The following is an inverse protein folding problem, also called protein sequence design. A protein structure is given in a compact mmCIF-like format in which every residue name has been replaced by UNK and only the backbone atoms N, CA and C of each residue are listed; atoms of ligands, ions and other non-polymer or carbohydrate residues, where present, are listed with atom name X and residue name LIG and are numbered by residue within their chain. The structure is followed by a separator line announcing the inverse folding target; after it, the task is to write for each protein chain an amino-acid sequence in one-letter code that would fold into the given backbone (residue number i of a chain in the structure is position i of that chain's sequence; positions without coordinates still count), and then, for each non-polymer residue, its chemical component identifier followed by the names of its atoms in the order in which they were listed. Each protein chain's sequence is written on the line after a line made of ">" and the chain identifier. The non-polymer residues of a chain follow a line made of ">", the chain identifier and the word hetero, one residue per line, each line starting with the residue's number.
data_IF_787702231826
#
_entry.id   IF_787702231826
#
_cell.length_a   1.000
_cell.length_b   1.000
_cell.length_c   1.000
_cell.angle_alpha   90.00
_cell.angle_beta   90.00
_cell.angle_gamma   90.00
#
_symmetry.space_group_name_H-M   'P 1'
#
loop_
_entity.id
_entity.type
_entity.pdbx_description
1 polymer ?
#
# COMPACT_ATOMS: atom_id res chain seq x y z
N UNK A 1 -20.35 -15.95 -11.00
CA UNK A 1 -19.93 -14.44 -11.14
C UNK A 1 -18.62 -14.88 -11.49
N UNK A 2 -18.26 -13.60 -11.96
CA UNK A 2 -16.64 -13.32 -11.98
C UNK A 2 -16.14 -12.95 -10.75
N UNK A 3 -15.37 -13.17 -10.25
CA UNK A 3 -14.85 -13.19 -8.89
C UNK A 3 -13.20 -12.91 -9.39
N UNK A 4 -12.20 -12.21 -8.11
CA UNK A 4 -10.81 -12.40 -8.57
C UNK A 4 -10.37 -13.59 -7.88
N UNK A 5 -9.38 -14.25 -8.25
CA UNK A 5 -9.02 -15.87 -8.17
C UNK A 5 -7.82 -15.48 -6.76
N UNK A 6 -7.93 -14.27 -6.71
CA UNK A 6 -6.81 -13.74 -5.46
C UNK A 6 -7.86 -13.51 -4.08
N UNK A 7 -8.42 -12.63 -4.22
CA UNK A 7 -9.10 -11.94 -2.83
C UNK A 7 -10.35 -12.54 -3.50
N UNK A 8 -10.68 -13.16 -4.06
CA UNK A 8 -12.54 -13.99 -4.15
C UNK A 8 -13.39 -12.79 -4.48
N UNK A 9 -12.77 -11.60 -4.50
CA UNK A 9 -14.15 -10.47 -4.55
C UNK A 9 -14.68 -10.13 -5.59
N UNK A 10 -15.70 -9.77 -6.19
CA UNK A 10 -16.22 -9.37 -7.53
C UNK A 10 -16.04 -8.42 -7.79
N UNK A 11 -16.47 -7.74 -8.60
CA UNK A 11 -16.69 -6.21 -9.32
C UNK A 11 -16.84 -4.87 -8.16
N UNK A 12 -16.77 -5.46 -7.00
CA UNK A 12 -17.23 -4.62 -5.65
C UNK A 12 -16.08 -4.00 -5.31
N UNK A 13 -14.83 -4.73 -5.32
CA UNK A 13 -13.71 -4.47 -4.72
C UNK A 13 -12.60 -3.85 -5.66
N UNK A 14 -13.12 -3.51 -7.00
CA UNK A 14 -12.77 -2.66 -8.33
C UNK A 14 -12.61 -3.64 -10.00
N UNK A 15 -12.59 -3.14 -10.62
CA UNK A 15 -12.66 -3.96 -11.81
C UNK A 15 -11.88 -5.12 -12.30
N UNK A 16 -12.36 -6.18 -12.91
CA UNK A 16 -11.77 -7.23 -13.02
C UNK A 16 -11.36 -7.28 -14.23
N UNK A 17 -10.09 -8.37 -14.95
CA UNK A 17 -9.54 -8.14 -15.79
C UNK A 17 -9.13 -9.46 -16.24
N UNK A 18 -8.79 -10.13 -17.09
CA UNK A 18 -8.40 -10.78 -17.71
C UNK A 18 -6.71 -10.84 -18.23
N UNK A 19 -5.70 -10.80 -17.60
CA UNK A 19 -4.56 -10.74 -18.61
C UNK A 19 -3.82 -11.97 -19.10
N UNK A 20 -4.45 -12.82 -19.22
CA UNK A 20 -4.10 -14.33 -19.77
C UNK A 20 -5.10 -14.99 -20.31
N UNK A 21 -5.01 -16.09 -21.37
CA UNK A 21 -5.88 -16.70 -21.51
C UNK A 21 -6.73 -17.72 -20.63
N UNK A 22 -6.49 -17.48 -19.57
CA UNK A 22 -7.31 -18.13 -18.36
C UNK A 22 -8.54 -17.73 -18.06
N UNK A 23 -9.31 -19.00 -17.93
CA UNK A 23 -10.84 -18.50 -17.75
C UNK A 23 -10.92 -17.36 -16.30
N UNK A 24 -9.90 -17.07 -15.52
CA UNK A 24 -10.05 -16.83 -14.32
C UNK A 24 -9.74 -15.21 -14.71
N UNK A 25 -10.41 -14.25 -13.85
CA UNK A 25 -10.45 -12.97 -13.44
C UNK A 25 -9.74 -12.48 -12.66
N UNK A 26 -9.01 -11.41 -12.36
CA UNK A 26 -8.21 -10.66 -11.39
C UNK A 26 -8.28 -9.42 -11.30
N UNK A 27 -8.27 -8.81 -9.82
CA UNK A 27 -8.28 -6.85 -9.96
C UNK A 27 -6.98 -6.86 -10.40
N UNK A 28 -6.44 -6.24 -11.13
CA UNK A 28 -4.64 -5.41 -11.19
C UNK A 28 -4.09 -4.90 -10.01
N UNK A 29 -4.41 -4.47 -9.42
CA UNK A 29 -3.91 -4.49 -7.82
C UNK A 29 -3.44 -5.39 -6.72
N UNK A 30 -4.54 -6.57 -7.14
CA UNK A 30 -4.48 -8.26 -6.60
C UNK A 30 -2.86 -8.58 -7.34
N UNK A 31 -3.27 -8.66 -9.23
CA UNK A 31 -2.48 -9.30 -9.43
C UNK A 31 -0.98 -9.17 -9.63
N UNK A 32 -0.97 -7.42 -9.29
CA UNK A 32 0.64 -6.76 -8.88
C UNK A 32 1.06 -7.15 -7.30
N UNK A 33 0.17 -7.29 -6.43
CA UNK A 33 0.66 -8.05 -5.19
C UNK A 33 0.95 -9.41 -5.45
N UNK A 34 0.31 -10.18 -6.27
CA UNK A 34 0.64 -11.13 -6.39
C UNK A 34 2.29 -11.33 -6.95
N UNK A 35 2.57 -10.25 -8.47
CA UNK A 35 3.40 -10.61 -8.60
C UNK A 35 4.71 -10.08 -8.01
N UNK A 36 4.79 -9.11 -7.10
CA UNK A 36 5.46 -8.16 -5.73
C UNK A 36 6.12 -9.55 -4.99
N UNK A 37 4.81 -10.33 -4.24
CA UNK A 37 4.65 -11.59 -3.50
C UNK A 37 5.63 -12.94 -3.93
N UNK A 38 5.78 -12.66 -5.09
CA UNK A 38 6.66 -13.57 -6.75
C UNK A 38 7.79 -12.81 -7.40
N UNK A 39 8.23 -12.07 -6.57
CA UNK A 39 9.27 -11.55 -7.13
C UNK A 39 10.49 -12.54 -6.69
N UNK A 40 11.11 -12.69 -8.39
CA UNK A 40 12.71 -13.45 -8.15
C UNK A 40 11.98 -15.34 -8.74
N UNK A 41 11.22 -15.26 -8.75
CA UNK A 41 9.84 -16.70 -9.33
C UNK A 41 9.41 -15.89 -10.86
N UNK A 42 9.17 -17.19 -11.54
CA UNK A 42 8.23 -17.58 -12.55
C UNK A 42 7.48 -16.41 -12.87
N UNK A 43 6.51 -16.59 -11.36
CA UNK A 43 5.37 -16.32 -11.25
C UNK A 43 4.98 -14.52 -11.00
N UNK A 44 6.62 -13.93 -11.64
CA UNK A 44 6.46 -12.26 -10.92
C UNK A 44 5.94 -11.88 -12.86
N UNK A 45 6.58 -12.63 -13.67
CA UNK A 45 5.87 -12.31 -14.75
C UNK A 45 4.87 -13.27 -15.96
N UNK A 46 4.72 -14.21 -15.63
CA UNK A 46 4.12 -15.89 -16.19
C UNK A 46 3.07 -16.05 -14.79
N UNK A 47 1.92 -16.22 -15.88
CA UNK A 47 0.57 -17.00 -15.13
C UNK A 47 0.90 -18.12 -14.41
N UNK A 48 0.67 -18.60 -13.19
CA UNK A 48 0.68 -19.64 -12.25
C UNK A 48 -0.05 -20.99 -13.04
N UNK A 49 -1.00 -20.90 -13.92
CA UNK A 49 -1.75 -21.67 -14.55
C UNK A 49 -1.69 -22.05 -15.94
N UNK A 50 -1.19 -20.95 -17.06
CA UNK A 50 -0.58 -20.86 -18.48
C UNK A 50 0.51 -20.81 -18.58
N UNK A 51 1.04 -20.05 -17.76
CA UNK A 51 2.55 -19.85 -18.10
C UNK A 51 2.82 -18.56 -18.94
N UNK A 52 1.69 -18.26 -19.13
CA UNK A 52 1.71 -16.96 -20.29
C UNK A 52 2.06 -15.33 -19.37
N UNK A 53 2.59 -14.86 -20.29
CA UNK A 53 3.34 -13.42 -20.05
C UNK A 53 2.35 -12.45 -19.15
N UNK A 54 2.36 -11.99 -18.25
CA UNK A 54 1.37 -11.51 -17.67
C UNK A 54 2.03 -9.84 -17.70
N UNK A 55 1.13 -8.82 -17.74
CA UNK A 55 1.40 -7.50 -17.75
C UNK A 55 2.51 -7.09 -16.64
N UNK A 56 3.18 -5.87 -17.06
CA UNK A 56 4.24 -5.57 -16.07
C UNK A 56 3.14 -4.72 -14.57
N UNK A 57 3.22 -5.43 -13.43
CA UNK A 57 2.80 -4.82 -12.38
C UNK A 57 2.82 -3.39 -11.99
N UNK A 58 4.06 -2.81 -12.67
CA UNK A 58 4.72 -1.19 -12.26
C UNK A 58 3.65 -0.34 -13.03
N UNK A 59 2.82 -0.99 -14.52
CA UNK A 59 1.87 -0.06 -15.12
C UNK A 59 0.86 0.32 -14.57
N UNK A 60 -0.02 -0.92 -13.91
CA UNK A 60 -1.32 -1.11 -13.19
C UNK A 60 -1.07 -0.37 -11.79
N UNK A 61 0.00 -0.22 -11.27
CA UNK A 61 0.31 1.09 -9.74
C UNK A 61 0.17 2.00 -10.52
N UNK A 62 0.61 2.45 -11.27
CA UNK A 62 0.75 4.10 -12.10
C UNK A 62 -0.57 4.21 -11.88
N UNK A 63 -1.75 3.74 -12.33
CA UNK A 63 -3.37 3.91 -12.52
C UNK A 63 -3.74 4.03 -11.35
N UNK A 64 -3.78 2.91 -10.08
CA UNK A 64 -4.45 2.81 -8.77
C UNK A 64 -4.58 4.90 -7.88
N UNK A 65 -5.28 4.89 -7.12
CA UNK A 65 -5.65 6.18 -6.84
C UNK A 65 -4.63 6.28 -5.71
N UNK A 66 -3.22 7.36 -6.30
CA UNK A 66 -2.11 7.73 -5.33
C UNK A 66 -2.59 8.52 -4.32
N UNK A 67 -3.30 8.24 -3.46
CA UNK A 67 -3.58 8.80 -2.00
C UNK A 67 -3.58 7.48 -0.77
N UNK A 68 -2.19 7.23 -0.78
CA UNK A 68 -2.27 6.51 0.55
C UNK A 68 -2.20 7.68 2.28
N UNK A 69 -3.16 7.98 2.63
CA UNK A 69 -2.82 9.35 3.54
C UNK A 69 -2.84 8.67 5.21
N UNK A 70 -1.87 9.10 5.61
CA UNK A 70 -2.00 8.96 7.09
C UNK A 70 -2.23 10.07 7.90
N UNK A 71 -3.01 9.59 8.93
CA UNK A 71 -3.36 11.11 9.43
C UNK A 71 -2.50 11.06 10.82
N UNK A 72 -1.62 12.40 11.09
CA UNK A 72 -1.11 12.40 12.18
C UNK A 72 -1.67 13.54 13.04
N UNK A 73 -1.29 12.82 14.15
CA UNK A 73 -2.13 13.75 15.77
C UNK A 73 -1.14 14.65 16.21
N UNK A 74 -0.88 15.67 16.97
CA UNK A 74 -0.14 16.41 17.86
C UNK A 74 -0.77 16.94 18.75
N UNK A 75 -1.09 17.46 19.94
CA UNK A 75 -1.31 18.51 20.80
C UNK A 75 -2.96 18.50 20.17
N UNK A 76 -3.94 17.00 20.03
CA UNK A 76 -4.70 17.34 19.54
C UNK A 76 -5.85 17.85 18.26
N UNK A 77 -4.52 18.20 17.38
CA UNK A 77 -4.56 18.77 15.50
C UNK A 77 -4.34 17.14 14.99
N UNK A 78 -5.60 17.16 14.51
CA UNK A 78 -5.35 15.78 13.18
C UNK A 78 -5.22 16.00 12.02
N UNK A 79 -3.58 15.87 11.58
CA UNK A 79 -3.63 16.33 9.73
C UNK A 79 -3.20 15.01 9.06
N UNK A 80 -4.01 15.18 7.94
CA UNK A 80 -4.09 14.04 7.41
C UNK A 80 -3.20 14.40 5.66
N UNK A 81 -2.11 13.72 5.63
CA UNK A 81 -0.82 13.65 4.98
C UNK A 81 -1.02 12.75 4.16
N UNK A 82 -0.70 12.79 2.80
CA UNK A 82 -0.33 11.75 1.49
C UNK A 82 1.04 11.82 1.82
N UNK A 83 1.43 9.62 2.23
CA UNK A 83 2.66 9.37 2.08
C UNK A 83 3.43 8.20 1.36
N UNK A 84 4.05 8.44 0.68
CA UNK A 84 5.12 7.75 -0.22
C UNK A 84 6.19 6.91 0.43
N UNK A 85 6.30 5.68 0.41
CA UNK A 85 7.14 4.49 0.50
C UNK A 85 8.25 5.55 0.31
N UNK A 86 9.97 4.52 0.70
CA UNK A 86 10.72 5.01 0.35
C UNK A 86 11.56 6.27 1.18
N UNK A 87 12.83 6.37 1.17
CA UNK A 87 14.05 7.30 1.67
C UNK A 87 13.30 8.84 0.89
N UNK A 88 13.05 9.10 -0.38
CA UNK A 88 12.16 10.40 -0.56
C UNK A 88 11.22 10.51 0.12
N UNK A 89 10.33 9.48 0.22
CA UNK A 89 8.49 9.96 1.25
C UNK A 89 8.89 9.99 2.39
N UNK A 90 9.71 9.92 2.82
CA UNK A 90 10.40 9.64 4.54
C UNK A 90 10.51 10.87 4.76
N UNK A 91 11.61 11.26 3.66
CA UNK A 91 12.12 12.78 3.96
C UNK A 91 10.78 13.91 4.12
N UNK A 92 10.33 13.97 2.70
CA UNK A 92 8.59 14.65 2.46
C UNK A 92 7.59 14.58 3.61
N UNK A 93 7.22 13.54 4.18
CA UNK A 93 6.58 13.01 5.36
C UNK A 93 7.22 14.33 6.50
N UNK A 94 8.56 14.01 6.92
CA UNK A 94 9.10 14.67 8.01
C UNK A 94 8.99 16.24 7.81
N UNK A 95 9.17 16.30 6.90
CA UNK A 95 9.52 17.72 6.41
C UNK A 95 8.08 18.22 6.68
N UNK A 96 7.44 18.12 5.93
CA UNK A 96 5.37 18.06 6.14
C UNK A 96 5.25 18.20 7.57
N UNK A 97 5.52 17.49 8.47
CA UNK A 97 5.05 17.37 10.00
C UNK A 97 5.75 18.69 10.82
N UNK A 98 7.18 18.91 10.50
CA UNK A 98 7.84 20.03 10.60
C UNK A 98 7.17 21.12 10.35
N UNK A 99 6.86 21.54 9.17
CA UNK A 99 6.30 22.20 9.13
C UNK A 99 4.79 22.38 9.30
N UNK A 100 4.08 21.75 9.42
CA UNK A 100 2.79 21.84 9.76
C UNK A 100 2.69 22.12 11.45
N UNK A 101 3.94 21.30 12.16
CA UNK A 101 3.33 21.78 13.38
C UNK A 101 4.42 22.73 14.05
N UNK A 102 5.18 23.57 13.40
CA UNK A 102 6.19 24.62 13.07
C UNK A 102 7.55 24.06 13.84
N UNK A 103 7.74 22.78 13.93
CA UNK A 103 8.91 22.42 14.55
C UNK A 103 10.10 22.94 14.24
N UNK A 104 11.07 23.03 15.39
CA UNK A 104 12.14 23.65 14.66
C UNK A 104 13.14 22.50 14.15
N UNK A 105 14.15 22.97 13.00
CA UNK A 105 14.78 22.17 12.11
C UNK A 105 16.02 21.22 12.70
N UNK A 106 16.07 21.38 14.23
CA UNK A 106 16.82 20.66 15.49
C UNK A 106 16.31 20.31 16.13
N UNK A 107 14.72 20.13 16.30
CA UNK A 107 14.24 19.10 17.03
C UNK A 107 13.87 18.06 16.94
N UNK A 108 14.16 16.46 18.12
CA UNK A 108 14.31 15.49 17.92
C UNK A 108 12.74 15.19 17.57
N UNK A 109 12.08 14.78 16.82
CA UNK A 109 10.58 14.47 16.13
C UNK A 109 10.68 12.73 16.29
N UNK A 110 10.32 12.39 17.51
CA UNK A 110 9.59 10.88 17.86
C UNK A 110 7.86 10.62 16.65
N UNK A 111 8.32 10.05 16.35
CA UNK A 111 7.23 9.27 14.92
C UNK A 111 7.20 7.90 16.16
N UNK A 112 5.08 7.76 16.09
CA UNK A 112 4.69 6.69 16.77
C UNK A 112 3.50 6.53 15.72
N UNK A 113 3.30 5.49 15.05
CA UNK A 113 2.89 4.78 14.20
C UNK A 113 1.53 3.86 14.67
N UNK A 114 -0.07 4.34 14.50
CA UNK A 114 -0.48 3.34 15.00
C UNK A 114 -1.02 2.91 13.52
N UNK A 115 -0.96 1.24 13.28
CA UNK A 115 -1.33 0.41 12.62
C UNK A 115 -2.53 -0.14 12.63
N UNK A 116 -3.72 -0.48 12.18
CA UNK A 116 -4.28 -1.82 12.17
C UNK A 116 -3.51 -2.99 11.62
N UNK A 117 -4.12 -3.79 11.98
CA UNK A 117 -3.26 -5.56 10.99
C UNK A 117 -4.42 -5.88 10.32
N UNK A 118 -3.89 -6.18 8.81
CA UNK A 118 -4.87 -6.69 8.28
C UNK A 118 -5.85 -7.87 8.30
N UNK A 119 -5.72 -8.66 9.62
CA UNK A 119 -6.02 -9.79 10.03
C UNK A 119 -7.64 -9.25 11.19
N UNK A 120 -7.67 -7.51 11.17
CA UNK A 120 -7.93 -7.77 12.52
C UNK A 120 -7.43 -8.56 13.74
N UNK A 121 -6.54 -8.47 14.08
CA UNK A 121 -5.99 -9.25 14.95
C UNK A 121 -5.52 -8.56 16.16
N UNK A 122 -5.82 -7.13 15.96
CA UNK A 122 -5.46 -5.66 16.67
C UNK A 122 -4.77 -4.47 16.14
N UNK A 123 -4.31 -3.32 17.24
CA UNK A 123 -3.79 -2.49 16.69
C UNK A 123 -2.38 -2.77 17.24
N UNK A 124 -1.42 -2.39 15.81
CA UNK A 124 0.33 -2.47 16.46
C UNK A 124 0.18 -0.80 16.44
N UNK A 125 1.74 -0.87 17.48
CA UNK A 125 2.28 1.20 17.57
C UNK A 125 3.82 0.68 17.51
N UNK A 126 3.86 1.02 16.37
CA UNK A 126 5.41 0.91 15.57
C UNK A 126 6.34 2.72 15.95
N UNK A 127 7.46 2.61 16.50
CA UNK A 127 7.66 3.68 17.16
C UNK A 127 9.09 3.59 16.00
N UNK A 128 9.23 4.74 16.12
CA UNK A 128 10.97 5.59 15.08
C UNK A 128 10.54 5.40 13.94
N UNK A 129 11.52 6.82 13.11
CA UNK A 129 11.63 6.77 11.60
C UNK A 129 12.09 5.63 10.86
N UNK A 130 12.67 4.58 11.33
CA UNK A 130 12.78 3.39 10.95
C UNK A 130 11.55 2.45 10.17
N UNK A 131 10.48 2.40 11.18
CA UNK A 131 9.07 2.04 11.14
C UNK A 131 8.12 2.81 9.95
N UNK A 132 9.05 3.71 9.16
CA UNK A 132 7.76 4.55 8.40
C UNK A 132 7.54 3.83 7.24
N UNK A 133 8.58 2.93 6.45
CA UNK A 133 7.94 2.06 5.68
C UNK A 133 6.87 1.13 5.49
N UNK A 134 6.96 0.46 6.78
CA UNK A 134 6.52 -0.46 7.37
C UNK A 134 4.81 -0.25 7.98
N UNK A 135 4.89 1.13 8.31
CA UNK A 135 3.93 1.61 8.33
C UNK A 135 3.21 2.88 7.12
N UNK A 136 3.72 2.98 6.39
CA UNK A 136 2.97 2.97 5.04
C UNK A 136 2.53 1.88 4.03
N UNK A 137 3.18 1.00 4.39
CA UNK A 137 2.36 -0.62 3.49
C UNK A 137 1.36 -0.77 4.39
N UNK A 138 1.21 -0.86 5.97
CA UNK A 138 -0.16 -1.19 6.70
C UNK A 138 -0.92 0.16 6.45
N UNK A 139 -0.72 1.21 6.20
CA UNK A 139 -1.66 2.26 5.46
C UNK A 139 -1.87 1.94 4.34
N UNK A 140 -1.52 1.51 3.37
CA UNK A 140 -1.50 0.96 2.41
C UNK A 140 -2.82 -0.24 2.04
N UNK A 141 -2.55 -0.93 3.05
CA UNK A 141 -3.51 -2.31 2.79
C UNK A 141 -4.33 -2.20 3.71
N UNK A 142 -4.63 -1.09 5.28
CA UNK A 142 -6.16 -0.60 5.86
C UNK A 142 -6.68 0.39 4.72
N UNK A 143 -6.52 1.09 4.11
CA UNK A 143 -6.84 2.10 3.21
C UNK A 143 -7.60 1.34 2.24
N UNK A 144 -7.50 0.20 1.87
CA UNK A 144 -8.28 -0.75 0.93
C UNK A 144 -8.94 -1.48 1.40
N UNK A 145 -9.87 -1.24 2.82
CA UNK A 145 -10.63 -2.20 3.69
C UNK A 145 -11.54 -1.43 3.98
N UNK A 146 -12.05 -0.61 3.36
CA UNK A 146 -13.47 0.33 3.43
C UNK A 146 -14.31 0.34 2.47
#
# INVERSE_FOLDING_TARGET
>A
QEACWICHSGTEAGYLERPCRCPRSVHPACLARWQLASAGRAEERNCRFCQDHLPDWKEAHSALPKARSMSVVHEGSTHQLAVHPGPQGRSEFEAAIRRIFGLAPDATVQLTFGCRLPDNSGEVTLEGSGSFDAAVHLAAISAGQR
#
